data_IF_289166314696
#
_entry.id   IF_289166314696
#
_cell.length_a   1.000
_cell.length_b   1.000
_cell.length_c   1.000
_cell.angle_alpha   90.00
_cell.angle_beta   90.00
_cell.angle_gamma   90.00
#
_symmetry.space_group_name_H-M   'P 1'
#
loop_
_entity.id
_entity.type
_entity.pdbx_description
1 polymer ?
#
# COMPACT_ATOMS: atom_id res chain seq x y z
N UNK A 1 4.93 0.11 25.85
CA UNK A 1 4.08 -1.22 26.44
C UNK A 1 4.22 -1.84 25.17
N UNK A 2 4.36 -3.19 25.77
CA UNK A 2 5.07 -4.52 25.27
C UNK A 2 3.73 -5.16 24.23
N UNK A 3 4.29 -5.03 22.98
CA UNK A 3 3.47 -5.84 21.98
C UNK A 3 2.29 -6.89 22.69
N UNK A 4 0.83 -6.29 22.49
CA UNK A 4 0.00 -6.82 23.24
C UNK A 4 0.02 -8.44 22.29
N UNK A 5 -0.43 -9.32 23.33
CA UNK A 5 -0.23 -10.98 23.74
C UNK A 5 -1.99 -11.29 22.22
N UNK A 6 -1.27 -11.25 20.64
CA UNK A 6 -2.26 -11.41 20.02
C UNK A 6 -3.16 -12.77 20.82
N UNK A 7 -4.35 -13.12 20.19
CA UNK A 7 -5.12 -13.85 20.71
C UNK A 7 -4.64 -15.91 20.67
N UNK A 8 -4.76 -16.31 21.58
CA UNK A 8 -4.00 -17.56 21.23
C UNK A 8 -5.00 -18.32 20.12
N UNK A 9 -4.66 -18.21 19.14
CA UNK A 9 -5.93 -18.92 17.66
C UNK A 9 -4.73 -18.64 16.97
N UNK A 10 -5.75 -19.84 15.90
CA UNK A 10 -5.10 -19.48 14.99
C UNK A 10 -5.72 -19.09 13.46
N UNK A 11 -5.25 -17.65 12.76
CA UNK A 11 -5.72 -16.73 11.88
C UNK A 11 -5.50 -17.16 10.78
N UNK A 12 -6.17 -17.11 9.77
CA UNK A 12 -5.78 -16.27 8.18
C UNK A 12 -5.88 -15.16 7.80
N UNK A 13 -5.32 -14.11 7.79
CA UNK A 13 -5.82 -12.76 7.15
C UNK A 13 -5.01 -12.37 5.77
N UNK A 14 -6.36 -12.41 5.06
CA UNK A 14 -5.93 -11.88 3.70
C UNK A 14 -6.38 -10.66 3.23
N UNK A 15 -5.70 -9.51 2.70
CA UNK A 15 -5.84 -8.16 2.42
C UNK A 15 -5.92 -8.80 0.30
N UNK A 16 -7.55 -8.66 0.01
CA UNK A 16 -7.68 -8.18 -1.33
C UNK A 16 -7.50 -7.34 -2.04
N UNK A 17 -6.00 -6.91 -1.98
CA UNK A 17 -5.62 -5.61 -2.62
C UNK A 17 -5.96 -5.51 -4.00
N UNK A 18 -5.80 -4.03 -4.93
CA UNK A 18 -5.73 -3.37 -6.17
C UNK A 18 -4.76 -4.37 -7.02
N UNK A 19 -3.69 -4.27 -6.79
CA UNK A 19 -2.47 -4.01 -7.22
C UNK A 19 -2.02 -5.80 -6.70
N UNK A 20 -2.09 -6.39 -5.49
CA UNK A 20 -1.47 -7.55 -4.87
C UNK A 20 -2.69 -7.97 -3.94
N UNK A 21 -2.44 -9.22 -3.97
CA UNK A 21 -2.90 -9.99 -2.19
C UNK A 21 -1.86 -9.95 -1.50
N UNK A 22 -2.68 -9.57 0.05
CA UNK A 22 -1.27 -9.33 1.13
C UNK A 22 -1.89 -10.82 2.19
N UNK A 23 -1.11 -12.01 2.56
CA UNK A 23 -1.42 -12.72 3.48
C UNK A 23 -0.65 -12.70 4.62
N UNK A 24 -1.70 -13.19 5.87
CA UNK A 24 -0.60 -13.75 7.24
C UNK A 24 -1.21 -14.47 7.54
N UNK A 25 -0.45 -15.50 8.04
CA UNK A 25 -1.30 -16.75 9.07
C UNK A 25 -0.31 -16.22 10.15
N UNK A 26 -1.30 -16.48 11.73
CA UNK A 26 -0.73 -16.38 12.37
C UNK A 26 -1.29 -17.64 13.03
N UNK A 27 -0.10 -18.00 14.44
CA UNK A 27 -0.53 -19.28 15.16
C UNK A 27 0.44 -19.67 16.27
N UNK A 28 0.02 -19.91 17.65
CA UNK A 28 0.98 -19.89 18.36
C UNK A 28 1.80 -18.97 18.68
N UNK A 29 1.62 -17.64 18.29
CA UNK A 29 2.75 -16.48 18.50
C UNK A 29 3.66 -16.49 17.31
N UNK A 30 3.48 -17.23 16.31
CA UNK A 30 4.19 -16.84 15.06
C UNK A 30 3.58 -16.39 13.92
N UNK A 31 4.07 -15.78 12.74
CA UNK A 31 3.52 -15.20 11.78
C UNK A 31 4.32 -15.57 11.03
N UNK A 32 3.45 -16.02 9.69
CA UNK A 32 3.99 -16.41 8.27
C UNK A 32 3.53 -15.21 7.25
N UNK A 33 4.12 -14.86 6.33
CA UNK A 33 3.54 -13.71 5.50
C UNK A 33 3.79 -14.24 4.05
N UNK A 34 3.04 -13.36 3.52
CA UNK A 34 2.93 -13.62 1.75
C UNK A 34 2.09 -12.53 1.16
N UNK A 35 2.87 -11.54 -0.12
CA UNK A 35 2.71 -11.11 -1.00
C UNK A 35 2.48 -12.13 -2.07
N UNK A 36 1.43 -11.35 -3.04
CA UNK A 36 1.48 -12.49 -4.12
C UNK A 36 0.44 -11.11 -5.15
N UNK A 37 1.75 -10.57 -6.33
CA UNK A 37 1.76 -9.64 -7.14
C UNK A 37 0.91 -10.37 -8.56
N UNK A 38 0.66 -11.87 -8.39
CA UNK A 38 -0.13 -12.38 -9.73
C UNK A 38 -1.33 -12.03 -9.80
N UNK A 39 -1.80 -11.45 -8.73
CA UNK A 39 -4.09 -11.10 -8.60
C UNK A 39 -4.28 -10.34 -9.52
N UNK A 40 -3.34 -9.45 -10.20
CA UNK A 40 -3.60 -8.06 -10.92
C UNK A 40 -4.90 -8.15 -11.92
N UNK A 41 -5.05 -9.01 -12.30
CA UNK A 41 -5.73 -9.96 -13.34
C UNK A 41 -7.57 -10.49 -12.51
N UNK A 42 -7.48 -10.59 -11.24
CA UNK A 42 -8.74 -11.15 -10.80
C UNK A 42 -9.25 -11.40 -9.63
N UNK A 43 -10.50 -10.89 -10.04
CA UNK A 43 -11.42 -10.57 -8.70
C UNK A 43 -11.01 -11.78 -7.32
N UNK A 44 -11.22 -11.35 -5.81
CA UNK A 44 -11.23 -12.24 -4.91
C UNK A 44 -11.66 -13.63 -5.45
N UNK A 45 -11.43 -14.72 -5.62
CA UNK A 45 -12.18 -15.94 -5.52
C UNK A 45 -12.07 -16.78 -4.49
N UNK A 46 -12.91 -17.92 -4.13
CA UNK A 46 -12.52 -19.06 -3.26
C UNK A 46 -11.31 -19.52 -3.66
N UNK A 47 -10.69 -20.22 -5.13
CA UNK A 47 -9.29 -20.58 -5.25
C UNK A 47 -8.36 -19.75 -5.03
N UNK A 48 -8.56 -18.24 -4.68
CA UNK A 48 -7.51 -17.14 -3.99
C UNK A 48 -7.04 -17.85 -2.62
N UNK A 49 -8.25 -17.83 -1.93
CA UNK A 49 -8.57 -18.34 -0.47
C UNK A 49 -7.77 -20.01 -0.59
N UNK A 50 -8.11 -20.97 -1.23
CA UNK A 50 -7.67 -22.26 -1.38
C UNK A 50 -6.20 -22.76 -2.05
N UNK A 51 -5.33 -21.58 -2.43
CA UNK A 51 -4.43 -21.75 -3.39
C UNK A 51 -3.54 -21.58 -2.03
N UNK A 52 -3.68 -20.21 -1.21
CA UNK A 52 -3.27 -19.80 0.30
C UNK A 52 -2.62 -20.67 1.23
N UNK A 53 -4.00 -21.58 1.33
CA UNK A 53 -3.96 -22.71 2.21
C UNK A 53 -3.62 -23.93 1.88
N UNK A 54 -3.53 -24.02 0.77
CA UNK A 54 -2.21 -25.26 -0.11
C UNK A 54 -1.05 -24.88 0.13
N UNK A 55 -0.84 -23.85 -0.52
CA UNK A 55 1.04 -23.90 -0.46
C UNK A 55 1.36 -23.62 0.77
N UNK A 56 0.25 -23.20 1.96
CA UNK A 56 0.65 -23.35 3.68
C UNK A 56 0.95 -24.19 4.16
N UNK A 57 -0.19 -25.49 3.10
CA UNK A 57 -0.48 -27.22 3.92
C UNK A 57 -1.34 -26.87 5.04
N UNK A 58 -2.21 -25.69 5.00
CA UNK A 58 -2.97 -25.61 6.24
C UNK A 58 -4.40 -26.11 5.64
N UNK A 59 -5.07 -26.81 7.00
CA UNK A 59 -6.52 -27.38 6.69
C UNK A 59 -7.09 -25.89 7.35
N UNK A 60 -8.28 -26.14 6.49
CA UNK A 60 -9.42 -25.08 6.85
C UNK A 60 -9.81 -25.11 8.78
N UNK A 61 -10.23 -26.45 8.38
CA UNK A 61 -11.04 -27.13 9.83
C UNK A 61 -10.06 -26.75 11.02
N UNK A 62 -7.89 -26.61 11.12
CA UNK A 62 -7.77 -26.33 11.73
C UNK A 62 -7.77 -24.46 12.14
N UNK A 63 -8.23 -24.06 11.79
CA UNK A 63 -8.15 -22.28 11.58
C UNK A 63 -9.87 -21.84 12.40
N UNK A 64 -9.02 -20.94 13.68
CA UNK A 64 -10.16 -20.02 13.98
C UNK A 64 -11.02 -19.28 13.28
N UNK A 65 -10.25 -18.41 12.96
CA UNK A 65 -10.81 -17.60 11.95
C UNK A 65 -10.13 -17.40 10.48
N UNK A 66 -10.92 -17.20 9.53
CA UNK A 66 -10.04 -16.92 8.17
C UNK A 66 -10.71 -14.93 7.72
N UNK A 67 -10.08 -14.75 8.04
CA UNK A 67 -10.49 -12.63 7.98
C UNK A 67 -10.05 -12.37 6.40
N UNK A 68 -10.94 -11.57 5.93
CA UNK A 68 -10.77 -10.84 4.62
C UNK A 68 -10.86 -9.43 4.69
N UNK A 69 -10.28 -9.00 3.98
CA UNK A 69 -10.30 -7.35 3.77
C UNK A 69 -9.51 -6.94 3.11
N UNK A 70 -9.54 -5.88 2.26
CA UNK A 70 -9.56 -4.87 1.08
C UNK A 70 -10.24 -4.97 0.00
N UNK A 71 -10.38 -3.78 -1.08
CA UNK A 71 -11.30 -3.61 -1.97
C UNK A 71 -11.79 -4.65 -2.84
N UNK A 72 -11.10 -5.85 -3.26
CA UNK A 72 -11.45 -6.60 -4.16
C UNK A 72 -12.26 -7.94 -3.63
N UNK A 73 -11.94 -8.09 -1.49
CA UNK A 73 -13.13 -8.99 -0.92
C UNK A 73 -14.38 -8.96 -1.07
N UNK A 74 -14.72 -7.69 -1.60
CA UNK A 74 -16.77 -7.87 -1.67
C UNK A 74 -16.53 -8.54 -2.75
N UNK A 75 -15.85 -9.08 -4.07
CA UNK A 75 -16.00 -9.85 -5.25
C UNK A 75 -16.07 -11.52 -4.59
N UNK A 76 -15.81 -12.35 -3.16
CA UNK A 76 -16.28 -12.73 -2.40
C UNK A 76 -17.07 -13.52 -2.74
N UNK A 77 -17.89 -14.74 -3.13
CA UNK A 77 -19.12 -15.05 -3.32
C UNK A 77 -19.86 -14.90 -1.52
N UNK A 78 -21.09 -14.68 -1.87
CA UNK A 78 -21.79 -14.97 -0.29
C UNK A 78 -21.64 -16.22 -0.20
N UNK A 79 -22.35 -17.30 -1.19
CA UNK A 79 -22.15 -18.31 -0.63
C UNK A 79 -20.42 -19.07 -0.91
N UNK A 80 -19.55 -18.65 -0.41
CA UNK A 80 -18.58 -19.16 -0.57
C UNK A 80 -18.18 -20.47 0.47
N UNK A 81 -17.30 -20.97 -0.13
CA UNK A 81 -16.84 -22.44 0.97
C UNK A 81 -16.60 -22.41 2.00
N UNK A 82 -15.97 -21.05 2.60
CA UNK A 82 -15.24 -21.16 3.51
C UNK A 82 -15.92 -19.51 4.81
N UNK A 83 -16.20 -19.90 6.03
CA UNK A 83 -16.40 -18.97 6.85
C UNK A 83 -15.90 -17.87 6.88
N UNK A 84 -16.35 -16.73 6.42
CA UNK A 84 -15.46 -15.77 5.94
C UNK A 84 -15.58 -14.82 6.79
N UNK A 85 -14.65 -14.17 8.16
CA UNK A 85 -15.03 -12.94 8.52
C UNK A 85 -14.59 -11.86 7.99
N UNK A 86 -15.31 -10.84 7.32
CA UNK A 86 -15.18 -9.36 6.49
C UNK A 86 -14.66 -7.93 7.56
N UNK A 87 -13.14 -7.87 7.36
CA UNK A 87 -12.87 -6.34 8.23
C UNK A 87 -12.95 -5.23 7.07
N UNK A 88 -13.68 -4.19 7.46
CA UNK A 88 -13.80 -3.05 6.56
C UNK A 88 -11.88 -2.71 6.34
N UNK A 89 -11.79 -1.94 5.64
CA UNK A 89 -10.00 -1.51 5.08
C UNK A 89 -9.97 -0.71 5.82
N UNK A 90 -10.92 0.09 6.15
CA UNK A 90 -10.05 1.72 6.74
C UNK A 90 -9.59 0.77 8.58
N UNK A 91 -10.65 0.28 8.93
CA UNK A 91 -10.56 -0.58 10.22
C UNK A 91 -8.85 -1.21 10.41
N UNK A 92 -8.89 -2.34 9.17
CA UNK A 92 -7.71 -2.95 8.86
C UNK A 92 -6.62 -2.09 8.50
N UNK A 93 -6.32 -0.99 7.74
CA UNK A 93 -5.52 -0.27 7.77
C UNK A 93 -4.96 0.43 9.07
N UNK A 94 -5.77 1.13 10.21
CA UNK A 94 -5.90 1.32 11.15
C UNK A 94 -5.54 0.47 12.32
N UNK A 95 -6.17 -0.47 13.08
CA UNK A 95 -5.03 -1.53 13.35
C UNK A 95 -4.31 -1.89 13.00
N UNK A 96 -3.70 -2.21 11.51
CA UNK A 96 -2.49 -2.74 11.29
C UNK A 96 -1.54 -1.65 11.34
N UNK A 97 -1.85 -0.68 11.15
CA UNK A 97 -1.02 0.49 11.44
C UNK A 97 -0.71 1.01 12.84
N UNK A 98 -1.51 0.83 13.75
CA UNK A 98 -1.20 0.99 15.56
C UNK A 98 -0.72 -0.23 15.49
N UNK A 99 -0.63 -0.99 15.55
CA UNK A 99 0.20 -2.47 15.95
C UNK A 99 1.17 -2.51 15.65
N UNK A 100 1.47 -2.87 14.82
CA UNK A 100 3.16 -2.14 14.05
C UNK A 100 3.95 -1.32 14.09
N UNK A 101 3.29 -0.50 14.44
CA UNK A 101 4.00 1.06 14.72
C UNK A 101 4.44 1.39 16.42
N UNK A 102 2.97 0.53 17.22
CA UNK A 102 3.07 0.39 18.55
C UNK A 102 2.80 1.75 19.54
N UNK A 103 1.77 2.29 18.49
CA UNK A 103 1.50 3.81 18.87
C UNK A 103 0.15 3.47 19.79
N UNK A 104 -0.45 4.20 20.42
CA UNK A 104 -1.89 4.39 20.76
C UNK A 104 -2.96 5.11 19.63
N UNK A 105 -2.77 5.67 19.08
CA UNK A 105 -3.23 6.70 18.19
C UNK A 105 -2.20 7.45 16.84
N UNK A 106 -2.64 7.36 15.66
CA UNK A 106 -1.73 7.79 14.51
C UNK A 106 -2.61 8.14 13.56
N UNK A 107 -2.10 8.89 12.50
CA UNK A 107 -2.31 9.00 10.93
C UNK A 107 -1.95 8.05 10.08
N UNK A 108 -2.72 7.10 10.01
CA UNK A 108 -1.80 5.72 9.11
C UNK A 108 -2.12 6.28 7.84
N UNK A 109 -1.32 6.61 7.29
CA UNK A 109 -1.23 6.07 5.29
C UNK A 109 -0.44 5.07 4.54
N UNK A 110 -1.51 4.77 4.41
CA UNK A 110 -1.18 3.42 3.31
C UNK A 110 -1.56 3.38 1.51
N UNK A 111 0.17 3.48 1.43
CA UNK A 111 0.78 3.58 0.18
C UNK A 111 0.55 2.35 -1.05
N UNK A 112 -0.82 2.15 -1.63
CA UNK A 112 -0.61 0.59 -2.50
C UNK A 112 -1.16 1.41 -3.70
N UNK A 113 -1.89 1.17 -4.33
CA UNK A 113 -2.28 1.50 -5.92
C UNK A 113 -2.69 3.14 -6.15
N UNK A 114 -3.27 3.46 -4.80
CA UNK A 114 -3.36 4.59 -4.72
C UNK A 114 -3.07 4.67 -2.75
N UNK A 115 -3.67 6.01 -2.16
CA UNK A 115 -3.14 6.52 -1.18
C UNK A 115 -4.52 6.73 -0.28
N UNK A 116 -4.37 6.32 0.71
CA UNK A 116 -5.59 6.49 2.11
C UNK A 116 -4.99 7.00 3.60
N UNK A 117 -5.63 7.47 4.16
CA UNK A 117 -5.27 8.22 5.22
C UNK A 117 -6.30 7.89 6.12
N UNK A 118 -5.83 7.16 7.14
CA UNK A 118 -6.89 6.73 8.51
C UNK A 118 -6.43 7.33 9.61
N UNK A 119 -6.69 8.28 10.41
CA UNK A 119 -7.02 8.82 11.74
C UNK A 119 -7.05 7.23 12.37
N UNK A 120 -6.40 7.01 13.25
CA UNK A 120 -6.44 5.58 13.99
C UNK A 120 -5.95 6.00 15.52
N UNK A 121 -7.10 5.42 16.26
CA UNK A 121 -7.10 5.12 18.28
C UNK A 121 -7.50 3.76 18.12
N UNK A 122 -6.89 3.00 19.23
CA UNK A 122 -7.88 1.61 19.66
C UNK A 122 -9.19 1.61 19.76
N UNK A 123 -9.92 2.59 19.47
CA UNK A 123 -11.43 2.53 19.51
C UNK A 123 -12.50 2.92 18.36
N UNK A 124 -11.34 3.98 17.54
CA UNK A 124 -12.20 4.62 16.27
C UNK A 124 -11.06 4.88 15.22
N UNK A 125 -11.87 4.36 13.98
CA UNK A 125 -10.86 4.44 12.78
C UNK A 125 -11.46 5.19 11.88
N UNK A 126 -10.73 6.54 11.49
CA UNK A 126 -11.80 7.66 10.57
C UNK A 126 -11.29 7.66 9.28
N UNK A 127 -11.63 7.11 7.90
CA UNK A 127 -11.51 7.61 7.05
C UNK A 127 -10.84 9.27 7.00
N UNK A 128 -9.82 9.68 7.09
CA UNK A 128 -9.73 11.20 6.56
C UNK A 128 -9.61 11.75 4.76
N UNK A 129 -9.74 10.84 3.99
CA UNK A 129 -9.78 11.09 2.86
C UNK A 129 -8.27 10.49 2.57
N UNK A 130 -7.77 10.33 0.73
CA UNK A 130 -6.92 9.90 0.20
C UNK A 130 -6.49 10.85 -1.07
N UNK A 131 -5.95 9.84 -1.78
CA UNK A 131 -5.23 10.30 -2.81
C UNK A 131 -4.93 9.22 -4.32
N UNK A 132 -5.30 9.76 -5.75
CA UNK A 132 -4.89 8.80 -6.45
C UNK A 132 -3.45 8.45 -6.44
N UNK A 133 -3.20 8.89 -5.97
CA UNK A 133 -1.69 9.74 -6.67
C UNK A 133 -1.16 7.73 -4.85
N UNK A 134 -0.25 7.12 -5.67
CA UNK A 134 0.61 6.06 -5.37
C UNK A 134 1.53 4.86 -5.74
N UNK A 135 1.45 4.02 -5.61
CA UNK A 135 2.24 2.82 -6.38
C UNK A 135 1.97 2.77 -8.06
N UNK A 136 0.41 2.89 -7.76
CA UNK A 136 -0.32 2.87 -9.13
C UNK A 136 0.26 3.73 -10.46
N UNK A 137 0.18 4.59 -9.59
CA UNK A 137 1.03 6.25 -10.42
C UNK A 137 2.64 6.34 -10.48
N UNK A 138 3.02 5.61 -9.68
CA UNK A 138 5.06 5.39 -10.21
C UNK A 138 5.05 4.83 -10.93
N UNK A 139 4.45 2.84 -11.07
CA UNK A 139 4.07 1.78 -12.35
C UNK A 139 3.72 2.88 -13.70
N UNK A 140 2.73 3.41 -13.35
CA UNK A 140 1.86 4.01 -14.29
C UNK A 140 2.89 5.04 -15.42
N UNK A 141 3.39 6.13 -14.44
CA UNK A 141 4.24 7.17 -15.28
C UNK A 141 5.50 6.09 -15.51
N UNK A 142 6.25 5.64 -14.71
CA UNK A 142 7.61 4.99 -15.02
C UNK A 142 7.53 4.45 -16.23
N UNK A 143 5.48 4.16 -17.11
CA UNK A 143 5.84 3.12 -18.37
C UNK A 143 5.79 3.98 -19.06
N UNK A 144 5.29 5.03 -19.05
CA UNK A 144 5.22 5.89 -20.03
C UNK A 144 6.22 6.84 -20.38
N UNK A 145 7.29 7.45 -19.01
CA UNK A 145 8.37 8.16 -19.35
C UNK A 145 9.65 7.74 -19.60
N UNK A 146 9.97 6.44 -18.52
CA UNK A 146 10.75 5.37 -18.72
C UNK A 146 10.75 4.18 -19.65
N UNK A 147 9.73 3.52 -19.97
CA UNK A 147 9.21 2.50 -20.66
C UNK A 147 9.64 1.09 -19.67
N UNK A 148 9.56 1.67 -18.28
CA UNK A 148 9.64 0.71 -16.88
C UNK A 148 7.86 0.61 -16.45
N UNK A 149 8.01 -0.96 -15.94
CA UNK A 149 6.81 -0.77 -14.98
C UNK A 149 7.60 -1.89 -13.75
N UNK A 150 8.37 -2.35 -13.52
CA UNK A 150 8.95 -2.84 -12.43
C UNK A 150 9.55 -1.68 -10.89
N UNK A 151 8.75 -2.42 -10.13
CA UNK A 151 9.66 -1.17 -8.82
C UNK A 151 11.15 -1.38 -8.59
N UNK A 152 11.71 -2.00 -7.75
CA UNK A 152 13.38 -2.34 -8.45
C UNK A 152 13.68 -1.70 -9.22
N UNK A 153 13.94 -1.97 -10.72
CA UNK A 153 14.27 -0.89 -11.76
C UNK A 153 14.00 0.51 -11.90
N UNK A 154 12.51 0.71 -11.29
CA UNK A 154 12.20 2.26 -11.31
C UNK A 154 13.02 2.98 -9.96
N UNK A 155 13.08 2.00 -9.03
CA UNK A 155 13.79 2.44 -8.06
C UNK A 155 15.47 2.53 -8.23
N UNK A 156 16.10 1.82 -9.11
CA UNK A 156 17.79 1.99 -9.47
C UNK A 156 17.66 3.22 -10.27
N UNK A 157 16.47 3.57 -11.28
CA UNK A 157 16.51 4.65 -12.05
C UNK A 157 16.33 5.99 -11.11
N UNK A 158 15.21 6.32 -10.16
CA UNK A 158 15.25 6.98 -9.51
C UNK A 158 16.55 7.63 -8.69
N UNK A 159 16.98 6.27 -8.21
CA UNK A 159 18.36 6.79 -7.04
C UNK A 159 19.77 7.35 -7.91
N UNK A 160 19.32 7.02 -9.12
CA UNK A 160 20.86 7.76 -9.99
C UNK A 160 19.75 9.01 -11.03
N UNK A 161 18.65 9.37 -10.72
CA UNK A 161 18.71 10.73 -11.33
C UNK A 161 19.05 11.39 -10.35
N UNK A 162 18.61 12.86 -10.75
CA UNK A 162 18.90 14.10 -10.62
C UNK A 162 17.79 15.06 -10.62
N UNK A 163 16.48 15.62 -9.52
CA UNK A 163 15.47 15.62 -9.29
C UNK A 163 15.64 17.55 -9.97
N UNK A 164 17.05 18.05 -9.92
CA UNK A 164 17.09 19.32 -10.37
C UNK A 164 16.91 19.70 -11.50
N UNK A 165 17.51 18.75 -12.52
CA UNK A 165 17.19 18.99 -14.09
C UNK A 165 15.47 19.04 -14.59
N UNK A 166 14.68 18.82 -13.73
CA UNK A 166 13.29 18.65 -14.05
C UNK A 166 12.22 19.37 -13.45
N UNK A 167 13.15 19.28 -12.06
CA UNK A 167 11.76 20.37 -10.83
C UNK A 167 11.61 21.34 -10.50
N UNK A 168 11.46 22.77 -10.60
CA UNK A 168 11.64 23.75 -10.40
C UNK A 168 11.47 23.35 -8.87
N UNK A 169 12.96 24.30 -8.38
CA UNK A 169 13.14 24.90 -6.91
C UNK A 169 12.82 26.08 -6.49
N UNK A 170 12.68 25.88 -5.18
CA UNK A 170 12.49 27.24 -4.38
C UNK A 170 13.40 28.01 -5.09
N UNK A 171 15.35 27.52 -4.72
CA UNK A 171 16.01 28.71 -5.47
C UNK A 171 15.65 28.79 -6.63
N UNK A 172 15.58 28.44 -7.85
CA UNK A 172 15.21 28.55 -9.07
C UNK A 172 14.49 29.63 -9.38
N UNK A 173 13.73 30.54 -8.50
CA UNK A 173 12.49 31.50 -8.21
C UNK A 173 13.17 32.69 -7.48
N UNK A 174 13.46 31.95 -6.22
CA UNK A 174 14.19 33.72 -5.33
C UNK A 174 15.40 33.55 -5.33
N UNK A 175 16.26 32.45 -5.46
CA UNK A 175 17.41 32.36 -5.49
C UNK A 175 18.04 32.41 -3.40
N UNK A 176 17.29 32.28 -3.00
CA UNK A 176 16.86 31.54 -1.75
C UNK A 176 16.08 30.73 -1.05
N UNK A 177 16.51 30.38 0.54
CA UNK A 177 15.30 29.99 1.16
C UNK A 177 14.32 31.14 1.80
N UNK A 178 12.91 30.70 1.93
CA UNK A 178 11.34 31.54 2.18
C UNK A 178 11.49 31.11 3.30
N UNK A 179 11.61 31.92 4.29
CA UNK A 179 10.91 31.52 5.98
C UNK A 179 11.07 30.21 6.50
N UNK A 180 10.45 29.34 6.51
CA UNK A 180 10.60 27.69 6.65
C UNK A 180 11.39 26.64 5.81
N UNK A 181 10.95 27.57 4.38
CA UNK A 181 10.62 26.35 2.98
C UNK A 181 12.71 26.21 2.74
N UNK A 182 13.49 25.31 2.71
CA UNK A 182 14.49 25.12 1.96
C UNK A 182 14.29 25.29 0.75
N UNK A 183 15.55 25.93 0.41
CA UNK A 183 16.12 26.50 -1.12
C UNK A 183 16.22 25.56 -2.26
N UNK A 184 16.50 24.30 -1.55
CA UNK A 184 16.60 22.98 -2.03
C UNK A 184 15.20 22.22 -2.69
N UNK A 185 14.11 22.85 -1.86
CA UNK A 185 13.18 22.33 -2.08
C UNK A 185 12.25 22.53 -3.13
N UNK A 186 11.34 21.78 -3.64
CA UNK A 186 10.98 21.55 -5.21
C UNK A 186 9.58 22.50 -4.50
N UNK A 187 9.36 23.22 -5.60
CA UNK A 187 8.05 24.50 -5.90
C UNK A 187 7.14 24.15 -6.70
N UNK A 188 7.80 23.40 -7.91
CA UNK A 188 6.72 22.41 -9.24
C UNK A 188 7.24 21.70 -9.54
N UNK A 189 7.02 20.52 -9.39
CA UNK A 189 7.21 19.25 -10.20
C UNK A 189 7.21 19.37 -11.43
N UNK A 190 8.45 18.75 -12.36
CA UNK A 190 8.04 18.64 -13.97
C UNK A 190 7.99 20.50 -14.29
N UNK A 191 8.35 21.55 -13.52
CA UNK A 191 8.29 22.35 -13.85
C UNK A 191 9.31 23.01 -14.79
N UNK A 192 10.44 22.85 -14.99
CA UNK A 192 11.35 23.08 -15.34
C UNK A 192 11.20 22.85 -17.08
N UNK A 193 10.64 21.70 -16.74
CA UNK A 193 10.20 21.06 -18.54
C UNK A 193 8.96 21.80 -19.63
N UNK A 194 8.40 22.80 -18.68
CA UNK A 194 7.28 23.56 -18.99
C UNK A 194 8.00 24.54 -19.51
N UNK A 195 9.28 25.35 -18.92
CA UNK A 195 9.66 26.29 -19.19
C UNK A 195 10.91 26.82 -20.23
N UNK A 196 11.76 25.07 -20.47
CA UNK A 196 12.40 24.58 -21.76
C UNK A 196 11.08 24.85 -22.84
N UNK A 197 11.83 25.87 -23.92
CA UNK A 197 11.19 25.90 -25.23
C UNK A 197 11.30 24.48 -25.65
N UNK A 198 10.69 24.05 -27.00
CA UNK A 198 10.13 22.45 -27.35
C UNK A 198 11.31 22.64 -28.56
N UNK A 199 12.56 22.92 -28.48
CA UNK A 199 13.41 22.57 -29.79
C UNK A 199 13.97 21.14 -29.91
N UNK A 200 13.79 20.42 -28.69
CA UNK A 200 14.66 19.33 -28.46
C UNK A 200 13.76 17.65 -28.36
N UNK A 201 12.13 17.57 -28.43
CA UNK A 201 11.02 16.62 -28.53
C UNK A 201 10.75 16.09 -29.55
N UNK A 202 11.79 16.44 -31.02
CA UNK A 202 11.14 15.41 -32.30
C UNK A 202 11.85 14.44 -32.13
#
# INVERSE_FOLDING_TARGET
>A
MTKQNLPDKSILAIDFGGTSLDAVFYQNSTIQKKTDKSSLAYPATDDSIKNILQEWSIKPDHLDIIAVTGGKSEFLAKDTTYRLTHIPEIQAIGLGGLYLADKPQALVVSLGTGTAMVASTKEKHQHMGGTGLGGGTILGLGKLLCLEDDFPNLEFLAQNGNIKNVDLLVEDIVGQAIGIIPADLTASNFGKISLTESSHYQ
#
